data_IF_366279440812
#
_entry.id   IF_366279440812
#
_cell.length_a   1.000
_cell.length_b   1.000
_cell.length_c   1.000
_cell.angle_alpha   90.00
_cell.angle_beta   90.00
_cell.angle_gamma   90.00
#
_symmetry.space_group_name_H-M   'P 1'
#
loop_
_entity.id
_entity.type
_entity.pdbx_description
1 polymer ?
#
# COMPACT_ATOMS: atom_id res chain seq x y z
N UNK A 1 6.17 2.53 -19.34
CA UNK A 1 6.04 2.28 -17.91
C UNK A 1 4.41 0.81 -19.03
N UNK A 2 4.37 -0.04 -18.78
CA UNK A 2 3.41 -1.15 -19.38
C UNK A 2 1.70 -0.78 -19.28
N UNK A 3 1.58 -0.72 -20.51
CA UNK A 3 0.11 -0.57 -20.84
C UNK A 3 -0.52 -1.09 -19.26
N UNK A 4 -1.54 -0.08 -18.88
CA UNK A 4 -2.87 -0.66 -17.74
C UNK A 4 -2.00 -0.23 -16.47
N UNK A 5 -1.09 -0.31 -16.42
CA UNK A 5 -0.15 -0.35 -15.19
C UNK A 5 -0.55 1.01 -14.42
N UNK A 6 -0.62 1.10 -13.15
CA UNK A 6 -0.54 2.10 -12.25
C UNK A 6 0.51 2.10 -11.55
N UNK A 7 1.34 3.43 -11.37
CA UNK A 7 1.86 4.43 -10.67
C UNK A 7 1.99 4.97 -9.40
N UNK A 8 2.88 3.52 -8.54
CA UNK A 8 2.20 3.65 -6.94
C UNK A 8 2.96 4.50 -6.16
N UNK A 9 4.10 5.29 -7.11
CA UNK A 9 5.65 5.88 -6.27
C UNK A 9 5.02 7.29 -5.88
N UNK A 10 5.94 7.64 -5.07
CA UNK A 10 6.18 9.26 -4.25
C UNK A 10 5.57 10.00 -5.73
N UNK A 11 4.72 11.04 -5.15
CA UNK A 11 3.31 12.10 -5.79
C UNK A 11 2.63 11.28 -6.02
N UNK A 12 2.36 10.14 -6.40
CA UNK A 12 1.03 9.56 -6.27
C UNK A 12 -0.13 9.80 -4.91
N UNK A 13 -1.55 9.38 -5.04
CA UNK A 13 -2.12 9.08 -4.01
C UNK A 13 -1.45 7.68 -2.92
N UNK A 14 -1.25 6.70 -3.78
CA UNK A 14 -0.69 5.14 -3.47
C UNK A 14 0.55 5.21 -2.94
N UNK A 15 1.25 6.37 -3.18
CA UNK A 15 2.74 6.54 -2.86
C UNK A 15 2.98 6.78 -1.11
N UNK A 16 3.91 5.85 -0.73
CA UNK A 16 4.71 6.17 0.46
C UNK A 16 5.17 7.43 0.82
N UNK A 17 4.42 8.37 1.67
CA UNK A 17 4.38 8.85 2.48
C UNK A 17 6.54 9.09 3.20
N UNK A 18 6.76 7.58 3.68
CA UNK A 18 7.80 7.57 4.53
C UNK A 18 9.07 7.09 3.87
N UNK A 19 9.82 7.81 3.92
CA UNK A 19 11.43 7.87 3.48
C UNK A 19 12.27 6.72 3.72
N UNK A 20 12.77 5.80 3.36
CA UNK A 20 14.16 5.25 4.44
C UNK A 20 15.27 5.97 4.27
N UNK A 21 16.27 5.99 5.65
CA UNK A 21 16.74 6.68 6.39
C UNK A 21 16.13 7.66 7.17
N UNK A 22 15.18 8.64 7.34
CA UNK A 22 14.53 9.62 8.33
C UNK A 22 13.59 8.84 9.01
N UNK A 23 12.77 7.81 8.67
CA UNK A 23 11.78 6.86 8.70
C UNK A 23 11.87 5.87 9.12
N UNK A 24 13.19 4.96 9.00
CA UNK A 24 13.58 3.97 9.47
C UNK A 24 14.21 3.58 8.41
N UNK A 25 14.79 2.30 8.30
CA UNK A 25 14.86 0.95 6.99
C UNK A 25 13.56 0.79 6.19
N UNK A 26 13.68 -0.06 5.30
CA UNK A 26 13.04 -0.69 3.76
C UNK A 26 11.70 -1.12 5.15
N UNK A 27 11.95 -2.24 5.88
CA UNK A 27 10.65 -2.95 6.50
C UNK A 27 10.16 -1.87 7.26
N UNK A 28 10.96 -0.98 8.22
CA UNK A 28 10.32 -0.07 9.39
C UNK A 28 9.25 0.76 8.26
N UNK A 29 9.71 1.52 7.02
CA UNK A 29 8.70 2.31 6.29
C UNK A 29 7.54 1.67 5.59
N UNK A 30 7.68 0.50 5.24
CA UNK A 30 6.98 -0.47 4.99
C UNK A 30 5.22 -0.53 5.92
N UNK A 31 6.36 -0.88 6.98
CA UNK A 31 5.39 -1.19 8.50
C UNK A 31 4.79 0.05 8.57
N UNK A 32 5.60 1.46 8.72
CA UNK A 32 4.75 2.68 8.51
C UNK A 32 3.54 3.06 8.36
N UNK A 33 3.78 2.64 6.32
CA UNK A 33 2.84 2.32 5.33
C UNK A 33 1.44 1.50 5.67
N UNK A 34 1.27 0.71 6.31
CA UNK A 34 0.15 -0.09 6.51
C UNK A 34 -0.16 0.33 7.94
N UNK A 35 -0.17 0.84 8.93
CA UNK A 35 -0.33 2.18 9.52
C UNK A 35 -0.87 2.56 9.20
N UNK A 36 -0.24 3.58 8.70
CA UNK A 36 -0.83 4.82 7.92
C UNK A 36 -2.03 4.89 6.52
N UNK A 37 -1.95 3.80 6.01
CA UNK A 37 -2.74 3.03 4.74
C UNK A 37 -4.19 2.85 5.50
N UNK A 38 -4.59 2.19 6.89
CA UNK A 38 -5.26 2.10 7.69
C UNK A 38 -6.53 3.08 8.33
N UNK A 39 -5.71 4.25 8.53
CA UNK A 39 -6.36 5.90 9.48
C UNK A 39 -6.51 6.62 7.35
N UNK A 40 -6.57 5.77 6.45
CA UNK A 40 -6.61 6.67 4.94
C UNK A 40 -8.53 6.40 4.49
N UNK A 41 -9.39 6.33 4.99
CA UNK A 41 -10.30 6.04 4.65
C UNK A 41 -10.77 6.23 3.21
N UNK A 42 -10.21 7.26 2.53
CA UNK A 42 -10.48 7.43 1.55
C UNK A 42 -9.65 6.97 0.68
N UNK A 43 -8.69 6.34 0.55
CA UNK A 43 -7.45 5.03 0.12
C UNK A 43 -8.46 4.06 0.19
N UNK A 44 -8.72 3.44 1.03
CA UNK A 44 -9.40 2.50 1.44
C UNK A 44 -10.43 2.16 0.13
N UNK A 45 -11.39 3.18 0.03
CA UNK A 45 -12.25 3.25 -0.42
C UNK A 45 -12.00 3.08 -1.91
N UNK A 46 -10.64 3.82 -2.26
CA UNK A 46 -10.85 3.71 -3.65
C UNK A 46 -9.67 2.57 -4.08
N UNK A 47 -9.48 1.34 -3.11
CA UNK A 47 -8.81 -0.25 -3.58
C UNK A 47 -8.99 -0.26 -4.72
N UNK A 48 -10.36 -0.27 -5.22
CA UNK A 48 -10.88 -1.37 -6.32
C UNK A 48 -10.42 -0.57 -7.34
N UNK A 49 -10.10 0.38 -7.77
CA UNK A 49 -9.36 1.21 -8.80
C UNK A 49 -7.81 0.48 -8.94
N UNK A 50 -7.59 -0.38 -8.15
CA UNK A 50 -6.03 -0.93 -8.25
C UNK A 50 -6.55 -2.28 -8.48
N UNK A 51 -7.50 -3.10 -8.61
CA UNK A 51 -7.89 -4.53 -8.56
C UNK A 51 -7.56 -5.13 -10.09
N UNK A 52 -6.57 -5.90 -10.52
CA UNK A 52 -6.35 -6.48 -11.57
C UNK A 52 -5.32 -5.97 -12.33
N UNK A 53 -4.96 -4.42 -11.86
CA UNK A 53 -3.66 -3.78 -11.84
C UNK A 53 -2.60 -4.29 -11.61
N UNK A 54 -1.21 -4.33 -12.47
CA UNK A 54 0.24 -4.30 -12.70
C UNK A 54 -0.05 -2.67 -11.55
N UNK A 55 1.83 -2.39 -10.75
CA UNK A 55 1.94 -1.64 -10.40
C UNK A 55 3.39 -1.54 -10.99
N UNK A 56 3.61 0.30 -10.89
CA UNK A 56 5.11 0.43 -10.96
C UNK A 56 5.76 1.18 -9.72
N UNK A 57 6.71 0.98 -9.27
CA UNK A 57 6.97 1.60 -8.24
C UNK A 57 8.53 1.34 -8.26
N UNK A 58 9.51 2.59 -7.93
CA UNK A 58 11.06 2.74 -8.11
C UNK A 58 11.61 1.59 -6.88
N UNK A 59 11.01 1.04 -6.21
CA UNK A 59 11.28 0.40 -4.86
C UNK A 59 11.44 -1.34 -5.95
N UNK A 60 10.42 -1.73 -6.33
CA UNK A 60 10.47 -2.92 -7.08
C UNK A 60 11.67 -3.76 -7.66
N UNK A 61 12.16 -4.77 -7.88
CA UNK A 61 11.61 -6.15 -7.49
C UNK A 61 12.40 -5.68 -5.81
N UNK A 62 12.36 -5.23 -4.82
CA UNK A 62 12.80 -5.22 -3.45
C UNK A 62 11.69 -5.21 -2.87
N UNK A 63 10.95 -5.45 -1.48
CA UNK A 63 10.17 -4.95 -1.04
C UNK A 63 9.32 -4.06 -0.74
N UNK A 64 7.96 -3.78 -1.71
CA UNK A 64 7.50 -2.35 -1.86
C UNK A 64 6.18 -2.27 -0.97
N UNK A 65 6.00 -1.23 -0.54
CA UNK A 65 4.42 -0.95 -0.34
C UNK A 65 3.28 -1.57 -0.88
N UNK A 66 3.91 -1.65 -2.25
CA UNK A 66 2.75 -1.78 -3.60
C UNK A 66 2.48 -3.70 -3.21
N UNK A 67 3.15 -4.40 -2.64
CA UNK A 67 3.19 -5.80 -2.12
C UNK A 67 2.21 -5.66 -1.70
N UNK A 68 1.57 -4.79 -0.75
CA UNK A 68 0.66 -4.71 0.18
C UNK A 68 -0.71 -3.97 -0.05
N UNK A 69 -0.67 -2.88 -1.65
CA UNK A 69 -1.47 -2.60 -2.15
C UNK A 69 -2.14 -3.59 -3.15
N UNK A 70 -1.60 -4.81 -3.22
CA UNK A 70 -1.98 -5.64 -3.83
C UNK A 70 -2.53 -6.75 -3.73
N UNK A 71 -1.63 -6.97 -2.63
CA UNK A 71 -2.75 -7.40 -1.78
C UNK A 71 -4.52 -7.49 -1.30
N UNK A 72 -4.17 -6.16 -1.17
CA UNK A 72 -5.20 -5.70 -0.59
C UNK A 72 -6.39 -5.43 -1.66
N UNK A 73 -5.81 -4.89 -3.07
CA UNK A 73 -6.60 -4.53 -4.35
C UNK A 73 -7.43 -6.07 -4.44
N UNK A 74 -6.99 -6.97 -4.34
CA UNK A 74 -7.24 -8.28 -4.82
C UNK A 74 -8.18 -8.84 -3.93
N UNK A 75 -8.06 -8.31 -2.41
CA UNK A 75 -9.02 -9.52 -1.56
C UNK A 75 -10.84 -9.05 -1.51
N UNK A 76 -11.20 -9.89 -0.98
CA UNK A 76 -12.08 -10.32 -0.58
C UNK A 76 -12.83 -8.97 0.11
N UNK A 77 -13.86 -8.20 0.55
CA UNK A 77 -14.31 -7.42 1.74
C UNK A 77 -13.85 -7.71 3.18
N UNK A 78 -14.31 -9.38 3.40
CA UNK A 78 -13.91 -9.65 5.02
C UNK A 78 -12.35 -9.99 4.93
N UNK A 79 -11.79 -9.84 4.14
CA UNK A 79 -10.34 -10.57 4.39
C UNK A 79 -9.82 -8.74 4.24
N UNK A 80 -10.21 -7.87 3.70
CA UNK A 80 -10.22 -6.38 3.78
C UNK A 80 -10.81 -6.40 5.59
N UNK A 81 -11.62 -6.41 5.62
CA UNK A 81 -11.97 -5.87 7.40
C UNK A 81 -11.55 -6.53 8.46
N UNK A 82 -11.01 -8.00 8.21
CA UNK A 82 -9.93 -8.92 8.94
C UNK A 82 -8.88 -7.69 9.58
N UNK A 83 -8.22 -7.67 7.61
CA UNK A 83 -6.73 -7.09 8.49
C UNK A 83 -6.66 -5.27 9.11
N UNK A 84 -7.87 -4.88 8.80
CA UNK A 84 -7.95 -3.15 9.06
C UNK A 84 -8.69 -3.94 10.83
N UNK A 85 -8.88 -4.44 11.09
CA UNK A 85 -9.44 -4.90 12.87
C UNK A 85 -8.01 -5.21 13.00
N UNK A 86 -6.97 -6.06 12.64
CA UNK A 86 -5.89 -6.75 12.73
C UNK A 86 -4.72 -5.14 13.13
N UNK A 87 -4.70 -4.45 11.88
CA UNK A 87 -3.78 -3.40 11.79
C UNK A 87 -4.18 -2.92 13.09
N UNK A 88 -5.37 -1.98 13.34
CA UNK A 88 -6.13 -1.22 14.68
C UNK A 88 -5.89 -1.92 16.09
N UNK A 89 -5.71 -2.75 15.77
CA UNK A 89 -5.83 -3.77 17.22
C UNK A 89 -4.41 -3.58 17.90
N UNK A 90 -3.22 -3.22 16.91
CA UNK A 90 -1.44 -3.03 17.11
C UNK A 90 -1.57 -1.90 16.79
N UNK A 91 -1.69 -0.99 16.68
CA UNK A 91 -1.64 0.72 17.30
C UNK A 91 -2.43 1.44 18.73
#
# INVERSE_FOLDING_TARGET
>A
MPAGAVYIGRGSKWGNPFRIGPYGDRAAVIAKYERWLADQHHLLRALDELRGRDFVCFCAPRPCHGDLLLRLANATRDERIAWWRAVKAAA
#
